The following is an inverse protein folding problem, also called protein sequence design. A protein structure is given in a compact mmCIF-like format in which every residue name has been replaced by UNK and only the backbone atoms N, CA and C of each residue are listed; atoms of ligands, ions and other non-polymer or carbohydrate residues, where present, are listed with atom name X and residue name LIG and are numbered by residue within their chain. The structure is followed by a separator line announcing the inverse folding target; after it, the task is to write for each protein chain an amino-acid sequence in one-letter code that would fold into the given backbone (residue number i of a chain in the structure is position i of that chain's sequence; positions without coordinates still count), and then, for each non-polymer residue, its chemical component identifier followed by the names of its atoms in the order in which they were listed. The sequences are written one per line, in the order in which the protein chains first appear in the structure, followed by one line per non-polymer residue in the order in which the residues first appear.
data_IF_752987546527
#
_entry.id   IF_752987546527
#
_cell.length_a   1.000
_cell.length_b   1.000
_cell.length_c   1.000
_cell.angle_alpha   90.00
_cell.angle_beta   90.00
_cell.angle_gamma   90.00
#
_symmetry.space_group_name_H-M   'P 1'
#
loop_
_entity.id
_entity.type
_entity.pdbx_description
1 polymer ?
#
# COMPACT_ATOMS: atom_id res chain seq x y z
N UNK A 1 4.37 -24.03 20.98
CA UNK A 1 5.13 -23.65 21.36
C UNK A 1 5.93 -22.77 19.88
N UNK A 2 5.34 -21.70 19.43
CA UNK A 2 6.02 -21.24 18.00
C UNK A 2 6.50 -19.76 18.33
N UNK A 3 7.44 -19.19 19.40
CA UNK A 3 8.04 -18.07 19.00
C UNK A 3 8.90 -17.76 18.29
N UNK A 4 9.42 -18.39 17.48
CA UNK A 4 10.22 -18.39 16.61
C UNK A 4 10.33 -17.86 15.24
N UNK A 5 9.46 -18.03 14.52
CA UNK A 5 8.85 -17.32 13.24
C UNK A 5 8.94 -16.33 12.97
N UNK A 6 8.15 -15.51 13.96
CA UNK A 6 8.33 -14.07 13.61
C UNK A 6 9.76 -13.15 14.15
N UNK A 7 10.64 -13.66 14.77
CA UNK A 7 11.61 -13.18 15.32
C UNK A 7 13.01 -13.42 13.84
N UNK A 8 12.21 -14.33 13.45
CA UNK A 8 13.12 -14.85 11.50
C UNK A 8 12.18 -13.38 10.85
N UNK A 9 11.39 -13.80 10.93
CA UNK A 9 11.05 -12.42 9.90
C UNK A 9 11.56 -11.26 10.37
N UNK A 10 11.65 -10.32 11.67
CA UNK A 10 12.03 -9.32 11.87
C UNK A 10 13.50 -8.84 11.32
N UNK A 11 14.25 -10.27 11.48
CA UNK A 11 16.16 -10.48 10.51
C UNK A 11 15.46 -10.66 9.32
N UNK A 12 14.69 -11.09 8.77
CA UNK A 12 14.69 -11.65 7.30
C UNK A 12 14.19 -10.60 6.29
N UNK A 13 13.68 -9.16 6.91
CA UNK A 13 13.37 -8.20 6.41
C UNK A 13 14.74 -7.15 5.53
N UNK A 14 15.78 -7.46 6.48
CA UNK A 14 17.26 -6.74 6.47
C UNK A 14 17.91 -6.45 5.00
N UNK A 15 16.81 -7.38 3.85
CA UNK A 15 17.45 -7.33 2.64
C UNK A 15 16.34 -7.08 1.34
N UNK A 16 15.09 -7.01 1.44
CA UNK A 16 13.95 -7.36 0.76
C UNK A 16 13.53 -6.21 0.39
N UNK A 17 13.86 -4.90 0.76
CA UNK A 17 13.25 -3.26 0.02
C UNK A 17 14.09 -3.62 -1.21
N UNK A 18 13.60 -4.67 -2.10
CA UNK A 18 14.21 -4.25 -3.42
C UNK A 18 13.07 -3.97 -4.27
N UNK A 19 13.24 -3.27 -4.94
CA UNK A 19 11.94 -2.58 -6.54
C UNK A 19 12.01 -4.04 -7.29
N UNK A 20 10.40 -4.52 -7.08
CA UNK A 20 10.48 -5.36 -8.14
C UNK A 20 10.29 -4.56 -9.70
N UNK A 21 11.21 -5.55 -10.60
CA UNK A 21 10.85 -5.46 -11.95
C UNK A 21 10.62 -4.56 -12.69
N UNK A 22 10.63 -3.39 -13.09
CA UNK A 22 10.07 -2.66 -13.83
C UNK A 22 10.30 -2.81 -15.30
N UNK A 23 9.33 -2.49 -15.97
CA UNK A 23 9.40 -2.66 -17.80
C UNK A 23 9.49 -1.32 -17.45
N UNK A 24 9.91 -0.39 -19.37
CA UNK A 24 10.50 0.74 -19.85
C UNK A 24 9.31 2.02 -18.82
N UNK A 25 10.41 2.43 -18.25
CA UNK A 25 8.96 3.81 -17.31
C UNK A 25 8.46 4.56 -18.27
N UNK A 26 7.37 5.10 -18.15
CA UNK A 26 6.44 5.49 -19.24
C UNK A 26 7.21 6.96 -19.01
N UNK A 27 6.66 7.32 -20.18
CA UNK A 27 7.47 9.02 -20.74
C UNK A 27 6.67 9.96 -19.33
N UNK A 28 7.34 11.19 -18.79
CA UNK A 28 7.14 11.98 -17.73
C UNK A 28 5.48 12.28 -18.45
N UNK A 29 5.59 12.66 -20.00
CA UNK A 29 4.08 13.40 -20.15
C UNK A 29 3.13 12.67 -19.66
N UNK A 30 3.01 11.10 -20.01
CA UNK A 30 2.09 10.53 -19.51
C UNK A 30 1.46 10.33 -18.25
N UNK A 31 2.79 10.61 -17.32
CA UNK A 31 2.44 10.46 -16.04
C UNK A 31 1.67 11.51 -15.36
N UNK A 32 2.14 12.84 -15.79
CA UNK A 32 1.39 13.83 -15.80
C UNK A 32 0.39 13.80 -16.09
N UNK A 33 -0.27 13.61 -17.40
CA UNK A 33 -1.41 13.25 -17.96
C UNK A 33 -2.81 12.25 -17.35
N UNK A 34 -1.97 11.66 -16.76
CA UNK A 34 -2.50 10.11 -15.41
C UNK A 34 -2.94 10.74 -14.61
N UNK A 35 -1.97 11.40 -13.56
CA UNK A 35 -1.95 12.61 -12.54
C UNK A 35 -3.50 13.53 -13.03
N UNK A 36 -3.29 14.51 -13.41
CA UNK A 36 -3.99 15.08 -14.05
C UNK A 36 -5.76 14.90 -13.91
N UNK A 37 -5.65 13.54 -15.09
CA UNK A 37 -6.96 12.86 -15.30
C UNK A 37 -7.66 12.55 -14.08
N UNK A 38 -6.92 12.00 -13.23
CA UNK A 38 -7.28 11.56 -11.71
C UNK A 38 -8.30 12.54 -10.76
N UNK A 39 -7.14 13.87 -10.50
CA UNK A 39 -7.20 14.82 -10.65
C UNK A 39 -8.75 15.74 -11.03
N UNK A 40 -9.44 15.25 -11.92
CA UNK A 40 -10.24 15.57 -12.97
C UNK A 40 -9.73 17.23 -13.26
N UNK A 41 -8.46 17.56 -13.81
CA UNK A 41 -8.27 18.44 -14.14
C UNK A 41 -8.28 18.39 -15.63
N UNK A 42 -8.19 19.44 -16.17
CA UNK A 42 -8.15 19.52 -17.88
C UNK A 42 -7.02 20.43 -17.93
N UNK A 43 -6.66 20.59 -19.45
CA UNK A 43 -4.72 21.28 -19.78
C UNK A 43 -5.00 22.63 -19.30
N UNK A 44 -6.06 23.46 -19.60
CA UNK A 44 -6.06 24.61 -19.07
C UNK A 44 -6.19 24.66 -17.44
N UNK A 45 -6.88 23.73 -16.75
CA UNK A 45 -6.99 24.08 -15.54
C UNK A 45 -5.64 23.93 -14.91
N UNK A 46 -5.25 22.99 -15.27
CA UNK A 46 -3.76 22.76 -14.70
C UNK A 46 -3.22 23.34 -14.94
N UNK A 47 -2.62 24.45 -16.25
CA UNK A 47 -1.87 24.91 -16.55
C UNK A 47 -2.02 26.70 -15.93
N UNK A 48 -3.46 27.04 -15.45
CA UNK A 48 -3.40 28.30 -14.75
C UNK A 48 -3.21 27.94 -13.45
N UNK A 49 -3.18 26.73 -12.65
CA UNK A 49 -2.78 26.28 -11.24
C UNK A 49 -1.16 26.45 -11.22
N UNK A 50 -0.54 25.71 -12.16
CA UNK A 50 0.75 25.68 -12.15
C UNK A 50 1.48 26.93 -13.13
N UNK A 51 0.76 28.23 -12.89
CA UNK A 51 1.35 29.53 -14.09
C UNK A 51 2.51 28.87 -15.12
N UNK A 52 1.79 28.09 -16.02
CA UNK A 52 2.39 28.02 -17.20
C UNK A 52 1.73 27.78 -18.17
N UNK A 53 2.17 27.56 -19.89
CA UNK A 53 1.17 27.74 -20.99
C UNK A 53 0.38 26.70 -20.96
N UNK A 54 -1.01 26.49 -21.46
CA UNK A 54 -1.46 25.91 -21.82
C UNK A 54 -0.55 24.69 -22.97
N UNK A 55 -0.11 25.66 -24.28
CA UNK A 55 0.44 24.88 -24.70
C UNK A 55 2.03 24.11 -24.59
N UNK A 56 2.53 25.09 -23.75
CA UNK A 56 3.44 24.14 -23.06
C UNK A 56 3.53 23.03 -22.57
N UNK A 57 2.22 23.03 -21.53
CA UNK A 57 1.98 21.85 -20.67
C UNK A 57 1.19 20.44 -21.70
N UNK A 58 0.46 21.24 -23.07
CA UNK A 58 0.29 20.39 -23.97
C UNK A 58 1.48 19.40 -24.59
N UNK A 59 2.82 20.23 -25.02
CA UNK A 59 3.83 19.26 -25.37
C UNK A 59 4.57 18.94 -24.18
N UNK A 60 4.41 19.28 -22.97
CA UNK A 60 5.08 18.18 -21.88
C UNK A 60 4.19 16.76 -22.33
N UNK A 61 3.16 16.87 -21.97
CA UNK A 61 2.12 15.20 -22.11
C UNK A 61 1.94 14.74 -23.15
N UNK A 62 2.36 15.33 -24.47
CA UNK A 62 2.76 14.30 -25.58
C UNK A 62 4.55 14.15 -26.24
N UNK A 63 4.88 14.41 -25.23
CA UNK A 63 6.59 14.22 -25.64
C UNK A 63 7.62 15.45 -26.23
N UNK A 64 6.36 16.50 -27.00
CA UNK A 64 7.01 17.27 -27.83
C UNK A 64 8.11 17.80 -27.27
N UNK A 65 7.97 18.24 -25.80
CA UNK A 65 9.03 19.13 -24.51
C UNK A 65 9.32 18.89 -23.43
N UNK A 66 10.71 18.99 -23.63
CA UNK A 66 11.23 17.72 -22.04
C UNK A 66 11.22 19.10 -20.84
N UNK A 67 10.04 19.05 -19.50
CA UNK A 67 9.95 20.28 -18.65
C UNK A 67 11.55 19.98 -17.77
N UNK A 68 11.52 21.29 -17.42
CA UNK A 68 12.81 21.49 -16.46
C UNK A 68 12.51 20.35 -14.97
N UNK A 69 13.62 20.57 -14.12
CA UNK A 69 13.37 19.85 -13.20
C UNK A 69 12.47 20.92 -12.10
N UNK A 70 12.50 22.19 -12.31
CA UNK A 70 11.37 23.50 -11.56
C UNK A 70 10.10 22.95 -12.31
N UNK A 71 9.87 23.09 -13.38
CA UNK A 71 8.24 22.49 -14.26
C UNK A 71 7.76 21.06 -13.43
N UNK A 72 8.47 20.12 -13.36
CA UNK A 72 8.47 18.86 -13.19
C UNK A 72 7.72 19.13 -11.35
N UNK A 73 8.17 19.51 -10.76
CA UNK A 73 8.22 19.80 -9.16
C UNK A 73 6.63 20.41 -8.62
N UNK A 74 7.22 21.27 -9.75
CA UNK A 74 5.20 23.13 -10.07
C UNK A 74 4.23 21.57 -10.19
N UNK A 75 4.40 21.18 -11.27
CA UNK A 75 3.61 20.78 -11.43
C UNK A 75 2.78 19.27 -10.68
N UNK A 76 3.94 18.43 -10.52
CA UNK A 76 3.44 17.55 -9.07
C UNK A 76 2.97 18.35 -7.44
N UNK A 77 3.46 19.59 -7.53
CA UNK A 77 2.54 19.80 -6.00
C UNK A 77 1.27 20.13 -6.42
N UNK A 78 1.20 20.96 -8.06
CA UNK A 78 -0.15 21.14 -8.31
C UNK A 78 -1.24 20.33 -8.32
N UNK A 79 -0.85 19.26 -9.01
CA UNK A 79 -1.60 17.84 -9.15
C UNK A 79 -1.61 16.71 -7.28
N UNK A 80 -0.82 17.59 -6.44
CA UNK A 80 -0.91 16.99 -5.06
C UNK A 80 -0.35 15.58 -5.27
N UNK A 81 0.68 14.99 -5.87
CA UNK A 81 1.31 14.04 -5.90
C UNK A 81 2.34 13.84 -5.03
N UNK A 82 1.95 12.76 -4.26
CA UNK A 82 2.71 12.36 -2.87
C UNK A 82 3.85 12.43 -3.22
N UNK A 83 4.83 12.94 -2.24
CA UNK A 83 6.64 13.09 -2.26
C UNK A 83 7.40 11.76 -2.89
N UNK A 84 6.55 11.04 -2.44
CA UNK A 84 7.64 9.19 -3.23
C UNK A 84 7.55 9.37 -4.88
N UNK A 85 6.23 9.44 -5.00
CA UNK A 85 5.68 9.61 -6.74
C UNK A 85 6.34 10.54 -6.99
N UNK A 86 6.64 11.92 -6.43
CA UNK A 86 7.17 13.12 -7.19
C UNK A 86 8.85 12.12 -7.42
N UNK A 87 9.44 11.05 -7.31
CA UNK A 87 10.57 10.62 -7.79
C UNK A 87 10.27 10.30 -8.42
N UNK A 88 9.37 9.28 -9.46
CA UNK A 88 8.98 8.65 -10.21
C UNK A 88 8.67 9.58 -11.70
N UNK A 89 8.33 10.56 -11.09
CA UNK A 89 8.24 11.98 -12.18
C UNK A 89 9.65 12.40 -12.62
N UNK A 90 9.96 12.56 -11.38
CA UNK A 90 11.84 12.84 -11.93
C UNK A 90 12.53 12.36 -12.43
N UNK A 91 12.76 10.32 -12.28
CA UNK A 91 13.24 9.75 -13.11
C UNK A 91 12.62 9.62 -14.40
N UNK A 92 11.48 9.48 -14.58
CA UNK A 92 11.04 9.87 -16.07
C UNK A 92 11.31 11.04 -16.78
N UNK A 93 11.73 12.35 -16.22
CA UNK A 93 12.09 13.10 -17.04
C UNK A 93 14.02 13.30 -17.17
N UNK A 94 14.33 12.11 -16.87
CA UNK A 94 15.70 12.07 -16.75
C UNK A 94 16.69 13.04 -15.45
N UNK A 95 15.97 12.97 -14.54
CA UNK A 95 16.57 13.34 -13.10
C UNK A 95 16.84 12.62 -12.32
N UNK A 96 17.42 12.95 -11.31
CA UNK A 96 17.98 11.90 -9.68
C UNK A 96 16.11 12.33 -8.81
N UNK A 97 16.26 11.52 -8.30
CA UNK A 97 14.69 11.06 -6.99
C UNK A 97 15.56 12.28 -6.28
N UNK A 98 14.72 13.04 -5.76
CA UNK A 98 14.61 14.14 -4.33
C UNK A 98 14.73 13.48 -3.19
N UNK A 99 13.85 12.41 -2.95
CA UNK A 99 12.44 12.12 -2.03
C UNK A 99 12.80 11.05 -1.45
N UNK A 100 14.19 10.44 -0.58
CA UNK A 100 14.46 9.58 -0.36
C UNK A 100 13.83 8.98 0.78
N UNK A 101 13.88 7.38 0.42
CA UNK A 101 12.91 6.41 0.91
C UNK A 101 14.02 5.59 2.32
N UNK A 102 13.70 5.78 3.58
CA UNK A 102 14.37 5.32 4.54
C UNK A 102 13.86 4.32 4.91
N UNK A 103 14.71 2.74 4.65
CA UNK A 103 13.72 1.30 5.60
C UNK A 103 13.65 1.92 6.90
N UNK A 104 13.12 0.62 7.15
CA UNK A 104 12.16 0.49 8.81
C UNK A 104 13.44 0.57 9.98
N UNK A 105 14.35 -0.26 9.50
CA UNK A 105 15.46 -0.54 10.08
C UNK A 105 16.75 0.50 10.01
N UNK A 106 16.62 1.99 9.50
CA UNK A 106 17.34 3.19 9.77
C UNK A 106 17.51 3.49 11.18
N UNK A 107 18.82 3.63 11.57
CA UNK A 107 19.55 4.01 12.71
C UNK A 107 18.25 5.85 13.12
N UNK A 108 18.48 6.05 12.12
CA UNK A 108 17.63 7.57 12.40
C UNK A 108 16.01 7.34 12.49
N UNK A 109 15.82 6.44 12.64
CA UNK A 109 14.18 6.14 12.59
C UNK A 109 13.83 5.22 14.03
N UNK A 110 14.82 4.93 14.53
CA UNK A 110 14.85 4.18 15.95
C UNK A 110 13.81 4.97 16.85
N UNK A 111 13.93 5.96 16.95
CA UNK A 111 13.18 6.71 17.94
C UNK A 111 11.93 6.12 17.62
N UNK A 112 11.24 6.28 16.34
CA UNK A 112 9.56 6.34 15.51
C UNK A 112 9.38 4.43 15.76
N UNK A 113 10.45 3.52 15.54
CA UNK A 113 10.21 2.06 15.85
C UNK A 113 10.11 1.92 17.25
N UNK A 114 10.84 2.38 18.18
CA UNK A 114 10.90 2.21 19.73
C UNK A 114 9.21 2.63 19.98
N UNK A 115 8.66 3.71 19.03
CA UNK A 115 7.28 4.19 19.34
C UNK A 115 6.33 3.35 19.18
N UNK A 116 6.65 2.70 18.31
CA UNK A 116 5.12 1.74 17.33
C UNK A 116 5.47 0.28 18.19
N UNK A 117 6.82 0.20 19.01
CA UNK A 117 6.69 -1.16 19.34
C UNK A 117 5.73 -0.90 21.05
N UNK A 118 5.74 0.20 21.15
CA UNK A 118 5.59 0.61 22.89
C UNK A 118 3.63 -0.04 22.25
N UNK A 119 3.27 0.93 21.14
CA UNK A 119 1.74 0.40 21.03
C UNK A 119 1.23 -0.83 20.60
N UNK A 120 2.25 -1.26 20.04
CA UNK A 120 2.21 -2.84 19.71
C UNK A 120 1.99 -3.64 20.82
N UNK A 121 2.90 -3.57 21.74
CA UNK A 121 3.00 -4.20 23.24
C UNK A 121 1.25 -3.74 23.73
N UNK A 122 1.20 -2.64 23.93
CA UNK A 122 0.08 -2.18 24.36
C UNK A 122 -1.21 -2.58 24.14
N UNK A 123 -1.00 -3.32 22.64
CA UNK A 123 -2.33 -3.87 22.46
C UNK A 123 -2.45 -5.37 22.83
N UNK A 124 -2.21 -5.75 23.33
CA UNK A 124 -1.80 -7.26 24.06
C UNK A 124 -2.80 -7.39 25.41
N UNK A 125 -3.72 -8.73 25.32
CA UNK A 125 -3.68 -9.59 24.75
C UNK A 125 -4.04 -9.93 22.78
N UNK A 126 -4.81 -8.47 22.36
CA UNK A 126 -5.20 -8.09 21.29
C UNK A 126 -3.91 -8.46 20.07
N UNK A 127 -4.87 -8.59 18.86
CA UNK A 127 -3.56 -9.32 17.86
C UNK A 127 -3.30 -8.02 17.15
N UNK A 128 -2.23 -7.07 17.04
CA UNK A 128 -1.83 -6.03 16.54
C UNK A 128 -0.84 -5.95 15.35
N UNK A 129 -1.12 -5.31 14.55
CA UNK A 129 -0.17 -4.87 12.96
C UNK A 129 0.65 -3.45 12.74
N UNK A 130 1.85 -3.77 12.45
CA UNK A 130 2.53 -2.29 11.78
C UNK A 130 2.59 -3.21 10.43
N UNK A 131 1.93 -2.00 9.00
CA UNK A 131 2.09 -2.11 7.84
C UNK A 131 3.14 -1.72 7.40
N UNK A 132 3.56 -1.80 6.09
CA UNK A 132 4.04 -0.79 5.13
C UNK A 132 2.95 -0.04 3.75
N UNK A 133 3.19 0.59 3.03
CA UNK A 133 2.44 0.90 2.29
C UNK A 133 1.86 0.02 1.32
N UNK A 134 2.62 -1.16 1.26
CA UNK A 134 2.13 -2.66 0.44
C UNK A 134 1.49 -3.40 1.17
N UNK A 135 0.95 -3.20 2.05
CA UNK A 135 0.29 -4.08 2.91
C UNK A 135 1.14 -5.08 3.28
N UNK A 136 2.16 -5.19 3.47
CA UNK A 136 3.40 -6.25 3.92
C UNK A 136 3.41 -5.83 5.63
N UNK A 137 3.48 -6.81 6.59
CA UNK A 137 3.46 -6.69 7.46
C UNK A 137 4.91 -6.09 8.14
N UNK A 138 4.98 -4.98 9.04
CA UNK A 138 6.56 -4.87 9.30
C UNK A 138 7.19 -4.76 10.96
N UNK A 139 5.76 -5.29 11.62
CA UNK A 139 5.83 -6.08 12.63
C UNK A 139 4.86 -6.08 13.43
N UNK A 140 5.09 -6.82 14.28
CA UNK A 140 3.53 -7.28 14.83
C UNK A 140 3.76 -7.67 16.17
N UNK A 141 2.82 -7.92 17.62
CA UNK A 141 2.83 -8.31 18.91
C UNK A 141 2.41 -9.64 18.76
N UNK A 142 2.64 -9.74 20.17
CA UNK A 142 2.85 -11.56 20.39
C UNK A 142 1.95 -12.50 20.41
N UNK A 143 0.54 -11.90 20.10
CA UNK A 143 -0.81 -12.31 20.09
C UNK A 143 -0.71 -12.98 18.51
N UNK A 144 -0.31 -12.06 17.77
CA UNK A 144 -0.38 -12.21 15.63
C UNK A 144 -0.02 -13.66 15.76
N UNK A 145 1.14 -14.55 15.89
CA UNK A 145 1.21 -15.58 15.93
C UNK A 145 0.26 -16.74 16.34
N UNK A 146 -0.47 -16.81 16.83
CA UNK A 146 -1.31 -17.57 17.59
C UNK A 146 -2.74 -17.59 16.49
N UNK A 147 -2.81 -16.40 15.34
CA UNK A 147 -4.03 -16.34 14.50
C UNK A 147 -3.67 -17.23 13.23
N UNK A 148 -2.13 -16.88 12.97
CA UNK A 148 -1.45 -17.38 11.89
C UNK A 148 -1.13 -18.74 11.84
N UNK A 149 -1.90 -19.71 12.75
CA UNK A 149 -1.25 -21.32 12.77
C UNK A 149 -2.14 -22.08 11.76
N UNK A 150 -1.38 -23.15 11.57
CA UNK A 150 -1.80 -23.97 10.44
C UNK A 150 -1.78 -23.25 9.12
N UNK A 151 -1.57 -22.04 8.86
CA UNK A 151 -1.03 -21.36 7.59
C UNK A 151 0.31 -22.17 6.93
N UNK A 152 0.02 -22.15 5.63
CA UNK A 152 0.99 -22.61 4.70
C UNK A 152 2.21 -21.54 4.75
N UNK A 153 3.31 -22.38 4.93
CA UNK A 153 4.84 -21.37 5.02
C UNK A 153 4.82 -20.69 3.53
N UNK A 154 4.39 -20.72 2.47
CA UNK A 154 4.77 -20.05 1.45
C UNK A 154 4.02 -18.85 1.43
N UNK A 155 2.99 -18.74 2.19
CA UNK A 155 1.68 -17.34 2.76
C UNK A 155 2.67 -16.45 3.91
N UNK A 156 3.73 -17.30 4.68
CA UNK A 156 3.95 -16.54 5.76
C UNK A 156 5.77 -15.80 5.38
N UNK A 157 5.86 -16.48 4.10
CA UNK A 157 7.42 -16.00 3.84
C UNK A 157 7.32 -14.51 3.57
N UNK A 158 8.35 -13.92 3.89
CA UNK A 158 8.86 -12.48 3.76
C UNK A 158 8.96 -12.00 2.04
N UNK A 159 7.92 -10.81 1.70
CA UNK A 159 7.50 -9.47 1.93
C UNK A 159 6.11 -10.85 2.69
N UNK A 160 5.56 -11.08 4.00
CA UNK A 160 4.42 -11.28 4.72
C UNK A 160 3.31 -10.01 4.37
N UNK A 161 2.11 -10.42 3.11
CA UNK A 161 1.44 -9.37 2.81
C UNK A 161 -0.17 -9.82 3.47
N UNK A 162 -0.38 -8.94 4.17
CA UNK A 162 -1.46 -9.26 5.26
C UNK A 162 -2.80 -9.22 4.35
N UNK A 163 -2.65 -8.53 2.92
CA UNK A 163 -4.40 -8.81 2.55
C UNK A 163 -4.30 -9.86 1.79
N UNK A 164 -2.88 -10.74 0.95
CA UNK A 164 -3.36 -11.42 0.67
C UNK A 164 -3.45 -13.07 1.81
N UNK A 165 -2.71 -12.61 2.68
CA UNK A 165 -3.15 -13.70 4.34
C UNK A 165 -4.73 -13.41 4.58
N UNK A 166 -5.63 -12.34 4.57
CA UNK A 166 -6.41 -12.20 4.46
C UNK A 166 -7.84 -13.10 3.80
N UNK A 167 -7.37 -12.76 2.21
CA UNK A 167 -8.52 -12.77 1.61
C UNK A 167 -7.79 -14.58 1.14
N UNK A 168 -6.78 -15.31 1.02
CA UNK A 168 -6.65 -16.44 -0.10
C UNK A 168 -7.23 -17.20 0.76
N UNK A 169 -7.93 -18.53 0.10
CA UNK A 169 -8.51 -19.20 0.47
C UNK A 169 -7.84 -20.35 1.46
N UNK A 170 -6.22 -20.36 1.17
CA UNK A 170 -5.17 -21.13 2.16
C UNK A 170 -4.89 -19.94 3.59
N UNK A 171 -5.41 -19.28 3.18
CA UNK A 171 -4.86 -18.24 4.38
C UNK A 171 -5.84 -18.14 5.23
N UNK A 172 -6.66 -17.04 6.01
CA UNK A 172 -7.24 -16.81 7.14
C UNK A 172 -9.06 -16.53 6.92
N UNK A 173 -8.78 -16.22 5.55
CA UNK A 173 -10.05 -16.12 4.55
C UNK A 173 -11.30 -17.25 5.24
N UNK A 174 -10.95 -18.54 5.29
CA UNK A 174 -12.08 -19.27 5.56
C UNK A 174 -12.48 -19.57 7.48
N UNK A 175 -11.46 -18.73 8.09
CA UNK A 175 -12.06 -18.58 9.42
C UNK A 175 -12.52 -17.26 10.11
N UNK A 176 -12.60 -16.26 8.71
CA UNK A 176 -13.37 -15.09 9.15
C UNK A 176 -14.34 -15.07 8.65
N UNK A 177 -15.65 -14.97 10.32
CA UNK A 177 -17.08 -15.02 9.98
C UNK A 177 -17.61 -14.02 9.44
N UNK A 178 -17.36 -12.62 9.22
CA UNK A 178 -17.89 -11.46 8.92
C UNK A 178 -17.08 -11.36 7.09
N UNK A 179 -16.49 -12.35 6.75
CA UNK A 179 -15.59 -12.13 5.91
C UNK A 179 -15.91 -11.23 4.41
N UNK A 180 -17.44 -11.56 3.88
CA UNK A 180 -17.79 -10.25 3.05
C UNK A 180 -17.89 -9.12 3.26
N UNK A 181 -18.06 -8.42 4.60
CA UNK A 181 -18.02 -7.44 5.49
C UNK A 181 -16.72 -6.86 5.17
N UNK A 182 -15.59 -7.62 5.65
CA UNK A 182 -14.11 -7.31 5.83
C UNK A 182 -13.62 -6.85 4.32
N UNK A 183 -13.87 -8.13 2.99
CA UNK A 183 -13.26 -8.32 2.01
C UNK A 183 -13.47 -7.08 1.38
N UNK A 184 -14.86 -6.24 1.64
CA UNK A 184 -14.97 -5.01 0.81
C UNK A 184 -14.49 -3.94 1.24
N UNK A 185 -14.80 -3.67 2.95
CA UNK A 185 -13.36 -3.03 3.33
C UNK A 185 -12.15 -2.90 2.94
N UNK A 186 -11.72 -3.74 2.69
CA UNK A 186 -10.59 -4.26 1.91
C UNK A 186 -10.18 -3.54 1.02
N UNK A 187 -11.00 -4.09 0.16
CA UNK A 187 -11.32 -3.15 -1.51
C UNK A 187 -11.13 -1.98 -1.97
N UNK A 188 -12.08 -1.18 -0.38
CA UNK A 188 -12.31 -0.12 -0.26
C UNK A 188 -11.26 1.18 -0.33
N UNK A 189 -10.38 0.69 1.00
CA UNK A 189 -9.50 0.57 1.42
C UNK A 189 -8.42 0.75 0.57
N UNK A 190 -7.87 -0.21 -0.44
CA UNK A 190 -7.24 -0.25 -1.76
C UNK A 190 -7.42 0.63 -2.34
N UNK A 191 -8.39 0.61 -2.94
CA UNK A 191 -9.29 1.56 -4.14
C UNK A 191 -8.65 3.59 -3.89
N UNK A 192 -9.20 3.39 -2.90
CA UNK A 192 -8.35 4.57 -1.94
C UNK A 192 -7.39 4.96 -2.05
N UNK A 193 -6.58 3.96 -1.71
CA UNK A 193 -4.74 4.04 -1.75
C UNK A 193 -4.22 4.30 -3.30
N UNK A 194 -5.12 3.55 -4.35
CA UNK A 194 -4.64 3.68 -5.79
C UNK A 194 -4.67 4.76 -6.32
N UNK A 195 -5.67 5.54 -5.82
CA UNK A 195 -6.60 7.09 -5.89
C UNK A 195 -5.39 7.88 -6.02
N UNK A 196 -4.95 8.28 -4.50
CA UNK A 196 -4.38 8.46 -3.99
C UNK A 196 -2.95 8.56 -4.67
N UNK A 197 -2.30 7.39 -4.73
CA UNK A 197 -0.79 6.93 -5.56
C UNK A 197 -0.86 6.99 -6.38
N UNK A 198 -1.59 6.20 -7.50
CA UNK A 198 -1.36 5.50 -8.69
C UNK A 198 -0.15 4.66 -8.80
N UNK A 199 -0.43 3.46 -7.85
CA UNK A 199 0.65 2.89 -7.34
C UNK A 199 0.59 1.68 -8.62
N UNK A 200 1.14 1.44 -9.10
CA UNK A 200 0.58 0.00 -10.29
C UNK A 200 0.74 -1.53 -9.50
N UNK A 201 1.21 -1.66 -8.66
CA UNK A 201 2.07 -2.42 -7.51
C UNK A 201 0.57 -2.76 -6.64
N UNK A 202 -0.43 -1.89 -6.03
CA UNK A 202 -1.46 -2.14 -5.48
C UNK A 202 -2.52 -1.94 -6.55
N UNK A 203 -2.47 -1.64 -7.99
CA UNK A 203 -3.04 -1.79 -8.66
C UNK A 203 -3.21 -3.63 -9.13
N UNK A 204 -1.97 -3.94 -9.80
CA UNK A 204 -2.09 -5.46 -9.94
C UNK A 204 -2.38 -6.32 -8.69
N UNK A 205 -1.67 -5.74 -6.86
CA UNK A 205 -2.19 -6.48 -6.05
C UNK A 205 -4.26 -6.77 -6.13
N UNK A 206 -4.72 -5.27 -6.66
CA UNK A 206 -6.29 -5.53 -6.04
C UNK A 206 -6.90 -6.45 -7.25
N UNK A 207 -6.21 -6.77 -8.36
CA UNK A 207 -6.46 -7.50 -9.78
C UNK A 207 -6.27 -9.12 -8.89
N UNK A 208 -5.05 -9.28 -8.37
CA UNK A 208 -4.56 -10.43 -7.77
C UNK A 208 -5.59 -10.83 -6.77
N UNK A 209 -6.07 -9.81 -5.49
CA UNK A 209 -6.80 -10.10 -4.77
C UNK A 209 -8.48 -10.11 -4.96
N UNK A 210 -8.94 -9.51 -6.24
CA UNK A 210 -10.20 -9.65 -6.76
C UNK A 210 -10.22 -11.16 -7.82
N UNK A 211 -9.62 -11.69 -7.97
CA UNK A 211 -9.27 -13.11 -8.33
C UNK A 211 -9.45 -14.01 -7.45
N UNK A 212 -9.46 -13.84 -6.14
CA UNK A 212 -9.68 -14.90 -5.07
C UNK A 212 -11.11 -15.19 -5.07
N UNK A 213 -11.21 -16.55 -4.83
CA UNK A 213 -13.01 -17.55 -4.80
C UNK A 213 -12.99 -16.96 -3.57
N UNK A 214 -14.55 -16.64 -3.46
CA UNK A 214 -15.45 -16.36 -2.32
C UNK A 214 -15.78 -18.18 -1.63
N UNK A 215 -15.27 -18.30 -0.13
CA UNK A 215 -15.31 -19.64 0.49
C UNK A 215 -16.78 -19.75 0.21
N UNK A 216 -16.97 -21.79 0.16
CA UNK A 216 -18.08 -21.79 -0.36
C UNK A 216 -19.26 -21.62 1.16
N UNK A 217 -20.33 -21.70 1.10
CA UNK A 217 -21.13 -20.92 2.21
C UNK A 217 -21.31 -19.25 3.13
N UNK A 218 -20.38 -18.87 2.11
CA UNK A 218 -19.97 -17.29 2.95
C UNK A 218 -21.35 -16.82 2.87
N UNK A 219 -21.56 -16.60 4.24
CA UNK A 219 -23.02 -15.83 4.61
C UNK A 219 -22.91 -14.22 4.57
N UNK A 220 -23.72 -13.20 4.43
CA UNK A 220 -23.79 -11.94 4.94
C UNK A 220 -23.62 -11.63 6.20
N UNK A 221 -22.50 -11.94 7.23
CA UNK A 221 -22.91 -11.40 8.32
C UNK A 221 -22.21 -10.23 9.00
N UNK A 222 -23.08 -9.04 8.93
CA UNK A 222 -22.84 -7.45 9.26
C UNK A 222 -22.63 -7.44 10.71
N UNK A 223 -21.36 -7.46 11.39
CA UNK A 223 -20.90 -7.01 12.92
C UNK A 223 -21.37 -5.68 13.02
N UNK A 224 -21.93 -5.11 14.11
CA UNK A 224 -22.08 -4.44 14.31
C UNK A 224 -20.85 -3.56 15.10
N UNK A 225 -20.92 -2.36 14.55
CA UNK A 225 -19.78 -1.46 15.41
C UNK A 225 -18.04 -1.09 14.02
N UNK A 226 -18.96 -0.95 12.74
CA UNK A 226 -18.16 -0.36 11.85
C UNK A 226 -18.18 0.98 11.35
N UNK A 227 -17.26 1.82 11.85
CA UNK A 227 -17.13 2.93 11.09
C UNK A 227 -16.69 3.85 9.73
N UNK A 228 -17.34 3.90 9.14
CA UNK A 228 -16.53 3.82 7.43
C UNK A 228 -15.35 4.39 7.22
N UNK A 229 -14.53 3.67 6.93
CA UNK A 229 -13.33 4.26 6.54
C UNK A 229 -12.07 4.45 7.92
N UNK A 230 -12.94 4.14 9.16
CA UNK A 230 -12.22 4.21 10.17
C UNK A 230 -11.58 2.95 11.24
N UNK A 231 -13.17 2.27 11.33
CA UNK A 231 -12.78 0.90 11.93
C UNK A 231 -13.78 -0.16 11.27
N UNK A 232 -13.11 -1.07 11.28
CA UNK A 232 -14.19 -2.19 10.88
C UNK A 232 -13.52 -3.24 11.55
N UNK A 233 -14.89 -3.80 12.13
CA UNK A 233 -14.98 -5.07 13.50
C UNK A 233 -14.54 -6.37 12.49
N UNK A 234 -13.56 -7.23 12.89
CA UNK A 234 -13.06 -8.46 12.74
C UNK A 234 -12.89 -9.46 14.19
N UNK A 235 -14.15 -10.50 13.11
CA UNK A 235 -14.35 -11.62 13.49
C UNK A 235 -13.98 -12.54 12.92
N UNK A 236 -13.06 -13.39 13.86
CA UNK A 236 -12.57 -15.01 13.27
C UNK A 236 -12.81 -15.80 14.18
N UNK A 237 -13.09 -16.82 13.32
CA UNK A 237 -13.10 -18.41 14.78
C UNK A 237 -11.84 -18.64 14.59
N UNK A 238 -11.39 -19.43 15.99
CA UNK A 238 -10.16 -19.68 16.60
C UNK A 238 -10.35 -21.17 16.95
N UNK A 239 -9.03 -22.07 17.43
CA UNK A 239 -9.11 -23.22 17.91
C UNK A 239 -9.28 -23.50 19.30
N UNK A 240 -9.44 -21.67 19.94
CA UNK A 240 -9.82 -21.71 21.22
C UNK A 240 -11.21 -21.24 21.51
N UNK A 241 -11.93 -21.05 20.91
CA UNK A 241 -13.07 -20.26 20.64
C UNK A 241 -12.98 -18.80 19.90
#
# INVERSE_FOLDING_TARGET
MVPGRFHAYHRAMNHLLSPAARGTPAPIGQHIRTWRQRRRLSQQGLAQEADVSTRHLSYVETGRSEPSREMVLRLAERLQIPLRERNTLLVAAGYAPMYRERALHDPELASARAAVELVLKGHEPYPALALDRYYNVVAANRAVPLFLQGLPDDLLAPPMNVLRISLDPRGVAPRIENLLQWRKHLFERLRQQIAATADPTLVDLLAELEAYPLPEGASPQDVHGEHLGVVMPFRMRTPAG
#
